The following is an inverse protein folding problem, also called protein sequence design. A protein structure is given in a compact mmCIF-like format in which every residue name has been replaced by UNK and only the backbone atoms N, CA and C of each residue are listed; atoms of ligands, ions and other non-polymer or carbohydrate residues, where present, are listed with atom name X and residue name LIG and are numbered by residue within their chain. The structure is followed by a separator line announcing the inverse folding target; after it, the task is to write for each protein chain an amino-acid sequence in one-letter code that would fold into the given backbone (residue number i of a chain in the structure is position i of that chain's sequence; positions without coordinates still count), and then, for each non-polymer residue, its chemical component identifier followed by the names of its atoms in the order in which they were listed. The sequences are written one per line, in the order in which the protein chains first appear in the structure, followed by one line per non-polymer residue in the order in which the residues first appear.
data_IF_561405097159
#
_entry.id   IF_561405097159
#
_cell.length_a   1.000
_cell.length_b   1.000
_cell.length_c   1.000
_cell.angle_alpha   90.00
_cell.angle_beta   90.00
_cell.angle_gamma   90.00
#
_symmetry.space_group_name_H-M   'P 1'
#
loop_
_entity.id
_entity.type
_entity.pdbx_description
1 polymer ?
#
# COMPACT_ATOMS: atom_id res chain seq x y z
N UNK A 1 -18.56 7.23 3.31
CA UNK A 1 -19.21 8.94 3.22
C UNK A 1 -18.86 8.87 1.75
N UNK A 2 -18.18 9.02 0.62
CA UNK A 2 -17.83 9.44 -0.68
C UNK A 2 -19.54 8.55 -1.66
N UNK A 3 -20.03 7.63 -1.47
CA UNK A 3 -20.91 7.07 -1.74
C UNK A 3 -22.46 8.33 -1.12
N UNK A 4 -22.67 8.60 -0.29
CA UNK A 4 -23.74 9.43 0.48
C UNK A 4 -23.17 10.79 -0.36
N UNK A 5 -22.05 11.21 -0.83
CA UNK A 5 -21.70 12.49 -1.00
C UNK A 5 -22.53 12.44 -2.67
N UNK A 6 -21.90 11.46 -3.60
CA UNK A 6 -22.32 11.24 -4.85
C UNK A 6 -24.20 11.40 -4.99
N UNK A 7 -25.09 10.40 -3.74
CA UNK A 7 -26.22 10.17 -3.79
C UNK A 7 -26.95 11.60 -3.50
N UNK A 8 -25.91 12.36 -2.49
CA UNK A 8 -26.60 14.07 -2.08
C UNK A 8 -26.11 15.28 -2.67
N UNK A 9 -25.05 15.29 -3.20
CA UNK A 9 -24.20 16.52 -3.63
C UNK A 9 -24.69 16.39 -5.34
N UNK A 10 -24.40 18.18 -6.12
CA UNK A 10 -24.82 17.64 -7.50
C UNK A 10 -23.68 17.28 -8.13
N UNK A 11 -24.67 16.88 -9.18
CA UNK A 11 -23.26 15.92 -10.26
C UNK A 11 -22.02 16.60 -10.08
N UNK A 12 -21.82 17.97 -10.70
CA UNK A 12 -20.37 18.76 -10.94
C UNK A 12 -19.16 18.28 -9.56
N UNK A 13 -19.92 17.83 -8.54
CA UNK A 13 -18.79 17.78 -7.27
C UNK A 13 -18.29 15.94 -7.63
N UNK A 14 -17.57 16.36 -8.64
CA UNK A 14 -16.88 15.01 -8.92
C UNK A 14 -15.05 14.99 -8.52
N UNK A 15 -14.51 16.32 -8.35
CA UNK A 15 -13.16 16.26 -7.89
C UNK A 15 -12.95 15.39 -6.89
N UNK A 16 -11.92 14.22 -7.48
CA UNK A 16 -11.35 12.76 -6.29
C UNK A 16 -10.48 13.05 -5.58
N UNK A 17 -9.25 14.30 -5.82
CA UNK A 17 -8.70 14.77 -5.19
C UNK A 17 -9.03 15.52 -3.89
N UNK A 18 -10.19 16.76 -3.96
CA UNK A 18 -11.02 17.14 -2.88
C UNK A 18 -11.42 16.35 -2.52
N UNK A 19 -12.47 15.85 -2.68
CA UNK A 19 -13.19 14.11 -2.03
C UNK A 19 -12.27 13.09 -0.89
N UNK A 20 -11.04 13.34 -1.35
CA UNK A 20 -10.26 12.52 -0.56
C UNK A 20 -10.00 13.20 0.84
N UNK A 21 -9.49 15.08 0.29
CA UNK A 21 -9.05 15.96 1.69
C UNK A 21 -10.57 15.91 2.46
N UNK A 22 -11.48 16.20 2.03
CA UNK A 22 -12.81 15.82 2.65
C UNK A 22 -13.15 14.71 3.99
N UNK A 23 -13.04 13.44 3.18
CA UNK A 23 -12.99 12.00 3.66
C UNK A 23 -12.08 12.25 4.67
N UNK A 24 -11.15 12.49 4.46
CA UNK A 24 -9.78 11.80 6.22
C UNK A 24 -10.66 13.11 6.66
N UNK A 25 -11.31 13.57 6.87
CA UNK A 25 -11.93 14.58 8.05
C UNK A 25 -13.06 14.01 8.87
N UNK A 26 -13.55 13.48 7.45
CA UNK A 26 -14.96 12.27 7.86
C UNK A 26 -14.62 11.43 8.88
N UNK A 27 -13.52 10.20 8.02
CA UNK A 27 -13.22 9.80 8.72
C UNK A 27 -13.40 9.55 10.64
N UNK A 28 -12.51 10.70 10.64
CA UNK A 28 -11.94 11.12 12.35
C UNK A 28 -13.18 11.06 12.74
N UNK A 29 -14.05 12.15 12.25
CA UNK A 29 -15.54 12.20 13.11
C UNK A 29 -16.40 10.65 12.87
N UNK A 30 -16.42 10.15 12.35
CA UNK A 30 -17.03 9.20 12.50
C UNK A 30 -16.24 7.75 13.26
N UNK A 31 -14.85 7.86 13.67
CA UNK A 31 -14.85 7.05 15.02
C UNK A 31 -14.94 7.71 16.21
N UNK A 32 -15.10 9.08 16.33
CA UNK A 32 -15.66 10.23 17.66
C UNK A 32 -17.34 9.61 17.74
N UNK A 33 -18.15 8.67 16.67
CA UNK A 33 -19.21 8.78 16.82
C UNK A 33 -19.43 6.44 17.09
N UNK A 34 -18.37 6.02 17.35
CA UNK A 34 -17.88 4.58 17.40
C UNK A 34 -17.69 3.85 16.71
N UNK A 35 -17.65 4.26 15.35
CA UNK A 35 -17.24 3.42 14.50
C UNK A 35 -16.02 3.27 14.35
N UNK A 36 -15.16 1.91 14.00
CA UNK A 36 -13.81 1.47 14.35
C UNK A 36 -13.03 1.27 13.00
N UNK A 37 -12.97 2.18 11.87
CA UNK A 37 -13.15 1.14 10.32
C UNK A 37 -11.03 2.17 10.55
N UNK A 38 -10.63 2.93 11.39
CA UNK A 38 -9.48 3.30 11.47
C UNK A 38 -9.01 2.42 12.60
N UNK A 39 -9.86 2.41 13.81
CA UNK A 39 -8.68 1.92 15.47
C UNK A 39 -8.63 0.93 15.24
N UNK A 40 -9.41 -0.16 14.11
CA UNK A 40 -9.54 -1.65 13.78
C UNK A 40 -8.03 -1.95 13.59
N UNK A 41 -7.38 -1.53 12.29
CA UNK A 41 -5.78 -1.17 12.00
C UNK A 41 -5.39 -1.41 12.65
N UNK A 42 -5.04 -1.11 13.80
CA UNK A 42 -4.63 -0.42 15.01
C UNK A 42 -4.42 -1.21 16.03
N UNK A 43 -5.87 -1.73 16.57
CA UNK A 43 -5.69 -2.78 17.45
C UNK A 43 -4.90 -4.56 16.91
N UNK A 44 -5.44 -4.72 15.35
CA UNK A 44 -4.47 -5.93 14.61
C UNK A 44 -3.08 -5.72 14.97
N UNK A 45 -2.12 -4.12 15.07
CA UNK A 45 -0.97 -3.99 14.90
C UNK A 45 -0.55 -4.30 16.49
N UNK A 46 -1.25 -3.95 18.12
CA UNK A 46 -1.21 -4.07 19.04
C UNK A 46 -1.51 -5.29 19.34
N UNK A 47 -2.35 -6.13 18.76
CA UNK A 47 -2.35 -7.93 19.68
C UNK A 47 -1.28 -8.26 19.05
N UNK A 48 -0.76 -8.17 17.67
CA UNK A 48 0.15 -8.81 16.78
C UNK A 48 1.78 -8.87 17.17
N UNK A 49 1.93 -7.37 17.33
CA UNK A 49 3.44 -7.07 17.71
C UNK A 49 3.69 -6.22 18.89
N UNK A 50 4.62 -7.05 19.75
CA UNK A 50 5.08 -6.41 21.49
C UNK A 50 6.13 -5.07 20.50
N UNK A 51 6.89 -5.64 20.00
CA UNK A 51 8.27 -4.22 19.97
C UNK A 51 7.76 -3.20 19.06
N UNK A 52 8.10 -2.03 19.18
CA UNK A 52 7.60 -0.74 18.61
C UNK A 52 8.21 -1.13 16.86
N UNK A 53 9.37 -1.85 16.49
CA UNK A 53 9.72 -2.03 15.42
C UNK A 53 8.76 -3.01 14.44
N UNK A 54 8.30 -3.86 14.78
CA UNK A 54 7.62 -5.13 14.29
C UNK A 54 6.03 -3.63 13.97
N UNK A 55 5.65 -3.49 14.62
CA UNK A 55 4.19 -2.13 15.00
C UNK A 55 4.61 -1.42 13.98
N UNK A 56 5.78 -0.78 13.57
CA UNK A 56 5.84 -0.24 12.31
C UNK A 56 5.92 -0.47 11.70
N UNK A 57 6.39 -1.21 11.07
CA UNK A 57 6.55 -2.52 9.95
C UNK A 57 5.12 -3.01 10.04
N UNK A 58 4.58 -3.87 10.42
CA UNK A 58 3.06 -3.67 10.62
C UNK A 58 1.94 -2.72 9.42
N UNK A 59 2.29 -1.40 10.60
CA UNK A 59 1.72 -0.36 9.91
C UNK A 59 2.13 0.32 8.83
N UNK A 60 3.27 -0.11 8.61
CA UNK A 60 3.51 0.35 6.77
C UNK A 60 3.16 -0.59 5.75
N UNK A 61 3.27 -2.31 5.94
CA UNK A 61 2.69 -2.72 5.68
C UNK A 61 0.95 -2.75 5.29
N UNK A 62 -0.18 -2.18 5.90
CA UNK A 62 -1.44 -1.85 6.42
C UNK A 62 -1.40 -0.82 5.23
N UNK A 63 -0.64 0.22 5.50
CA UNK A 63 -0.67 1.14 4.64
C UNK A 63 0.14 1.42 3.40
N UNK A 64 0.57 -0.01 2.46
CA UNK A 64 0.47 -0.22 1.57
C UNK A 64 0.27 -1.34 0.77
N UNK A 65 -0.54 -2.53 1.74
CA UNK A 65 -1.28 -3.43 0.84
C UNK A 65 -3.22 -3.28 0.91
N UNK A 66 -3.46 -3.99 -0.14
CA UNK A 66 -4.60 -4.14 0.08
C UNK A 66 -5.63 -5.19 -0.18
N UNK A 67 -6.41 -5.72 0.41
CA UNK A 67 -7.08 -6.62 -0.04
C UNK A 67 -7.43 -7.00 -1.17
N UNK A 68 -7.30 -8.59 -1.76
CA UNK A 68 -7.49 -8.81 -3.00
C UNK A 68 -8.88 -8.75 -3.45
N UNK A 69 -9.68 -7.59 -4.60
CA UNK A 69 -10.40 -7.26 -5.10
C UNK A 69 -11.33 -8.29 -5.82
N UNK A 70 -12.77 -8.00 -5.90
CA UNK A 70 -13.77 -8.97 -6.51
C UNK A 70 -14.20 -10.21 -5.76
N UNK A 71 -14.55 -10.91 -6.21
CA UNK A 71 -14.68 -12.80 -5.63
C UNK A 71 -13.59 -13.47 -5.41
N UNK A 72 -12.33 -12.89 -5.62
CA UNK A 72 -10.99 -13.62 -5.55
C UNK A 72 -10.39 -13.97 -3.86
N UNK A 73 -10.51 -12.87 -3.34
CA UNK A 73 -10.51 -13.42 -1.55
C UNK A 73 -10.64 -14.75 -1.00
N UNK A 74 -12.33 -15.03 -1.11
CA UNK A 74 -12.81 -15.98 -0.84
C UNK A 74 -12.75 -17.34 -2.49
N UNK A 75 -12.16 -17.39 -2.99
CA UNK A 75 -12.15 -18.40 -3.63
C UNK A 75 -13.32 -19.43 -4.01
N UNK A 76 -13.60 -19.33 -4.67
CA UNK A 76 -14.92 -20.43 -5.51
C UNK A 76 -16.02 -20.18 -3.86
N UNK A 77 -16.01 -19.45 -3.20
CA UNK A 77 -16.91 -19.30 -1.71
C UNK A 77 -16.37 -20.28 -0.84
N UNK A 78 -15.11 -20.96 -0.95
CA UNK A 78 -15.52 -22.57 -0.49
C UNK A 78 -13.77 -22.74 0.45
N UNK A 79 -13.39 -20.84 1.05
CA UNK A 79 -12.10 -20.98 1.67
C UNK A 79 -12.19 -20.26 2.74
N UNK A 80 -13.51 -19.32 3.29
CA UNK A 80 -14.05 -18.50 4.11
C UNK A 80 -15.76 -19.10 4.55
N UNK A 81 -16.09 -19.37 5.91
CA UNK A 81 -17.35 -19.50 5.50
C UNK A 81 -17.71 -18.40 6.98
N UNK A 82 -19.17 -18.61 7.56
CA UNK A 82 -19.66 -17.67 8.36
C UNK A 82 -18.99 -17.71 10.08
N UNK A 83 -18.25 -19.11 9.69
CA UNK A 83 -17.72 -19.16 11.06
C UNK A 83 -16.07 -19.01 11.19
N UNK A 84 -15.91 -18.37 9.89
CA UNK A 84 -13.92 -18.09 9.81
C UNK A 84 -13.90 -17.23 10.93
N UNK A 85 -12.43 -17.21 11.45
CA UNK A 85 -11.99 -15.80 12.20
C UNK A 85 -11.50 -14.52 10.79
N UNK A 86 -12.12 -13.44 10.87
CA UNK A 86 -11.84 -12.58 10.20
C UNK A 86 -11.02 -11.39 11.20
N UNK A 87 -9.84 -11.89 11.41
CA UNK A 87 -8.67 -11.46 12.43
C UNK A 87 -6.82 -11.62 11.70
N UNK A 88 -7.08 -11.87 10.14
CA UNK A 88 -6.10 -11.80 9.73
C UNK A 88 -5.33 -10.59 9.47
N UNK A 89 -4.32 -10.21 8.78
CA UNK A 89 -3.92 -8.77 7.89
C UNK A 89 -4.68 -8.42 7.39
N UNK A 90 -5.10 -9.20 6.47
CA UNK A 90 -6.51 -8.73 5.35
C UNK A 90 -7.11 -7.91 5.79
N UNK A 91 -7.79 -9.05 6.87
CA UNK A 91 -9.44 -8.37 7.44
C UNK A 91 -8.78 -6.48 8.24
N UNK A 92 -7.49 -6.36 8.47
CA UNK A 92 -7.24 -5.31 9.14
C UNK A 92 -6.46 -4.23 7.84
N UNK A 93 -6.38 -4.60 6.51
CA UNK A 93 -6.51 -3.82 5.40
C UNK A 93 -7.57 -2.84 4.95
N UNK A 94 -7.09 -1.97 4.44
CA UNK A 94 -8.45 -1.23 3.83
C UNK A 94 -8.18 -1.28 2.13
N UNK A 95 -9.53 -0.89 1.42
CA UNK A 95 -9.43 -0.21 -0.41
C UNK A 95 -8.44 0.60 -0.74
N UNK A 96 -8.25 1.59 -0.25
CA UNK A 96 -7.45 2.75 -0.51
C UNK A 96 -5.93 2.67 0.25
N UNK A 97 -5.08 2.04 0.35
CA UNK A 97 -4.28 1.73 1.11
C UNK A 97 -3.21 3.48 1.34
N UNK A 98 -3.54 4.04 2.26
CA UNK A 98 -3.27 5.15 2.23
C UNK A 98 -1.69 5.89 2.04
N UNK A 99 -0.76 5.12 2.57
CA UNK A 99 0.44 5.30 1.97
C UNK A 99 1.00 5.00 0.57
N UNK A 100 0.27 3.99 -0.06
CA UNK A 100 0.29 3.72 -1.48
C UNK A 100 -0.10 4.41 -2.17
N UNK A 101 -1.42 5.28 -2.07
CA UNK A 101 -2.29 5.90 -2.37
C UNK A 101 -1.59 7.14 -2.74
N UNK A 102 -0.63 8.16 -1.58
CA UNK A 102 -0.25 8.94 -1.42
C UNK A 102 1.76 8.81 -2.23
N UNK A 103 1.88 7.95 -2.08
CA UNK A 103 3.20 7.61 -3.03
C UNK A 103 2.57 7.45 -4.54
N UNK A 104 1.73 6.83 -4.77
CA UNK A 104 1.15 7.16 -6.60
C UNK A 104 0.66 8.55 -6.85
N UNK A 105 0.28 9.22 -6.03
CA UNK A 105 -0.11 10.86 -6.33
C UNK A 105 1.42 11.57 -6.14
N UNK A 106 2.50 11.23 -5.91
CA UNK A 106 3.86 11.98 -5.74
C UNK A 106 4.21 11.15 -7.12
N UNK A 107 4.33 10.11 -7.53
CA UNK A 107 4.80 9.32 -8.62
C UNK A 107 3.96 10.18 -9.88
N UNK A 108 2.59 10.58 -9.76
CA UNK A 108 1.80 11.09 -11.17
C UNK A 108 2.23 12.27 -11.17
N UNK A 109 2.70 13.05 -10.27
CA UNK A 109 2.73 14.62 -10.24
C UNK A 109 4.19 14.85 -10.80
N UNK A 110 5.44 13.59 -10.47
CA UNK A 110 6.31 14.20 -10.76
C UNK A 110 6.62 13.39 -12.17
N UNK A 111 6.05 12.29 -12.74
CA UNK A 111 5.83 12.17 -14.49
C UNK A 111 5.15 13.57 -15.16
N UNK A 112 3.94 14.14 -14.90
CA UNK A 112 3.58 15.08 -15.68
C UNK A 112 4.30 16.22 -15.46
N UNK A 113 5.35 16.68 -14.47
CA UNK A 113 5.70 17.70 -14.55
C UNK A 113 7.27 18.13 -14.14
N UNK A 114 7.94 17.10 -13.76
CA UNK A 114 9.32 16.55 -13.16
C UNK A 114 9.23 17.34 -12.10
N UNK A 115 8.01 17.49 -11.08
CA UNK A 115 8.01 18.63 -10.04
C UNK A 115 9.21 18.08 -8.68
N UNK A 116 10.20 19.08 -8.50
CA UNK A 116 11.07 18.55 -7.55
C UNK A 116 10.64 18.18 -5.84
N UNK A 117 9.77 18.58 -5.63
CA UNK A 117 8.78 18.33 -4.34
C UNK A 117 8.64 16.51 -4.48
N UNK A 118 7.89 16.62 -5.73
CA UNK A 118 7.30 15.18 -5.53
C UNK A 118 8.67 14.43 -5.54
N UNK A 119 9.66 14.36 -6.52
CA UNK A 119 10.72 13.87 -6.24
C UNK A 119 11.56 13.49 -5.08
N UNK A 120 11.66 14.97 -4.33
CA UNK A 120 12.19 14.69 -2.93
C UNK A 120 11.14 13.85 -2.27
N UNK A 121 10.04 13.98 -2.15
CA UNK A 121 9.09 12.96 -1.74
C UNK A 121 8.78 11.48 -2.15
N UNK A 122 8.58 11.15 -3.02
CA UNK A 122 9.37 9.37 -3.51
C UNK A 122 10.69 9.50 -2.59
N UNK A 123 11.42 10.20 -3.11
CA UNK A 123 12.78 9.56 -2.57
C UNK A 123 12.85 9.24 -1.15
N UNK A 124 12.21 10.30 0.12
CA UNK A 124 12.34 10.37 1.16
C UNK A 124 11.29 8.71 1.86
N UNK A 125 10.02 8.55 1.02
CA UNK A 125 9.50 7.53 1.13
C UNK A 125 9.88 6.03 1.19
N UNK A 126 10.83 6.15 -0.22
CA UNK A 126 11.69 4.97 -0.51
C UNK A 126 12.25 4.64 0.36
N UNK A 127 13.17 6.19 1.17
CA UNK A 127 14.35 5.40 1.89
C UNK A 127 13.81 4.58 3.37
N UNK A 128 12.57 5.61 3.89
CA UNK A 128 11.82 4.68 5.10
C UNK A 128 11.27 3.69 5.15
N UNK A 129 10.97 2.91 3.59
CA UNK A 129 10.35 2.23 3.43
C UNK A 129 11.71 1.02 3.06
N UNK A 130 12.85 1.26 2.68
CA UNK A 130 14.09 0.57 2.65
C UNK A 130 14.61 0.37 3.56
N UNK A 131 14.21 1.01 4.81
CA UNK A 131 14.97 0.97 6.27
C UNK A 131 14.22 0.75 7.34
N UNK A 132 12.86 -0.50 6.88
CA UNK A 132 12.33 -0.80 7.48
C UNK A 132 13.14 -2.32 8.58
N UNK A 133 12.75 -2.21 9.70
CA UNK A 133 13.58 -3.43 10.16
C UNK A 133 12.20 -4.30 10.72
N UNK A 134 12.62 -5.61 11.10
CA UNK A 134 11.87 -6.61 11.60
C UNK A 134 12.76 -7.65 12.25
N UNK A 135 11.83 -8.42 13.33
CA UNK A 135 12.46 -9.46 13.55
C UNK A 135 12.06 -10.86 13.12
N UNK A 136 12.97 -11.69 12.32
CA UNK A 136 12.82 -12.99 11.63
C UNK A 136 11.67 -13.90 12.60
N UNK A 137 11.82 -13.80 13.96
CA UNK A 137 10.95 -14.48 14.64
C UNK A 137 9.80 -13.67 15.02
N UNK A 138 9.63 -12.40 14.55
CA UNK A 138 8.48 -11.81 14.57
C UNK A 138 7.31 -13.28 13.75
N UNK A 139 7.94 -12.55 12.43
CA UNK A 139 7.27 -13.14 11.25
C UNK A 139 6.79 -15.08 11.52
N UNK A 140 7.54 -15.16 12.02
CA UNK A 140 7.27 -16.77 12.40
C UNK A 140 6.44 -17.19 13.32
N UNK A 141 6.03 -16.04 14.73
CA UNK A 141 5.01 -16.12 15.55
C UNK A 141 3.82 -15.89 14.97
N UNK A 142 3.38 -15.60 13.80
CA UNK A 142 1.81 -15.26 13.12
C UNK A 142 1.19 -16.02 12.05
N UNK A 143 0.25 -16.31 11.51
CA UNK A 143 0.15 -17.13 10.99
C UNK A 143 0.41 -17.02 9.50
N UNK A 144 -0.25 -15.75 9.14
CA UNK A 144 0.56 -14.78 7.22
C UNK A 144 1.84 -14.49 7.22
N UNK A 145 2.83 -15.16 8.42
CA UNK A 145 4.39 -14.01 8.51
C UNK A 145 4.97 -14.09 7.35
N UNK A 146 5.13 -15.87 6.73
CA UNK A 146 5.80 -15.99 5.62
C UNK A 146 5.64 -15.19 4.46
N UNK A 147 4.28 -15.10 3.94
CA UNK A 147 3.53 -13.93 3.09
C UNK A 147 4.21 -12.57 3.09
N UNK A 148 3.73 -11.90 4.82
CA UNK A 148 4.22 -10.78 5.19
C UNK A 148 5.38 -10.45 4.73
N UNK A 149 6.30 -11.35 5.38
CA UNK A 149 7.87 -11.28 4.96
C UNK A 149 8.29 -11.49 3.12
N UNK A 150 7.22 -11.89 2.57
CA UNK A 150 7.30 -11.93 0.99
C UNK A 150 6.90 -10.50 0.64
N UNK A 151 5.75 -9.82 1.17
CA UNK A 151 5.67 -8.24 0.92
C UNK A 151 6.55 -7.22 1.14
N UNK A 152 7.45 -7.66 2.31
CA UNK A 152 7.94 -6.89 3.25
C UNK A 152 9.30 -6.90 1.93
N UNK A 153 9.74 -7.79 1.62
CA UNK A 153 10.64 -7.81 0.84
C UNK A 153 10.53 -7.28 -0.82
N UNK A 154 9.29 -7.29 -1.27
CA UNK A 154 8.47 -6.25 -2.39
C UNK A 154 8.83 -5.09 -2.36
N UNK A 155 8.34 -4.56 -0.75
CA UNK A 155 8.02 -3.02 -0.53
C UNK A 155 9.29 -2.51 -0.32
N UNK A 156 10.74 -3.20 0.07
CA UNK A 156 12.14 -2.65 0.09
C UNK A 156 13.03 -2.87 -1.04
N UNK A 157 12.31 -3.97 -1.99
CA UNK A 157 12.81 -4.12 -3.11
C UNK A 157 12.48 -3.05 -4.02
N UNK A 158 11.20 -3.07 -4.40
CA UNK A 158 10.28 -2.16 -5.43
C UNK A 158 10.62 -0.74 -4.69
N UNK A 159 10.88 -0.50 -3.89
CA UNK A 159 11.25 1.05 -2.85
C UNK A 159 12.33 1.38 -3.87
N UNK A 160 13.61 0.97 -3.36
CA UNK A 160 15.09 0.98 -3.74
C UNK A 160 15.16 1.25 -5.00
N UNK A 161 14.45 0.20 -6.41
CA UNK A 161 13.63 0.27 -7.53
C UNK A 161 13.72 1.95 -8.13
N UNK A 162 12.39 2.20 -7.28
CA UNK A 162 11.57 3.52 -7.60
C UNK A 162 12.30 4.10 -7.65
N UNK A 163 12.98 4.84 -6.17
CA UNK A 163 13.69 5.48 -6.31
C UNK A 163 15.05 5.94 -7.25
N UNK A 164 15.74 4.68 -7.52
CA UNK A 164 16.89 4.75 -8.69
C UNK A 164 16.36 5.24 -10.04
N UNK A 165 15.29 4.81 -10.10
CA UNK A 165 14.44 4.93 -11.37
C UNK A 165 14.03 6.76 -11.39
N UNK A 166 13.86 6.95 -10.35
CA UNK A 166 13.64 8.84 -10.23
C UNK A 166 14.66 9.56 -10.61
N UNK A 167 16.13 8.85 -10.67
CA UNK A 167 17.32 9.53 -10.78
C UNK A 167 17.92 10.07 -12.54
N UNK A 168 18.42 10.96 -12.33
CA UNK A 168 18.85 11.59 -13.68
C UNK A 168 19.98 10.12 -14.47
N UNK A 169 19.69 9.83 -15.89
CA UNK A 169 19.82 8.99 -15.88
C UNK A 169 20.04 7.33 -15.91
N UNK A 170 18.27 6.90 -15.71
CA UNK A 170 18.14 5.71 -15.05
C UNK A 170 17.60 4.89 -16.74
N UNK A 171 16.82 5.84 -17.38
CA UNK A 171 16.70 5.61 -18.92
C UNK A 171 17.72 4.55 -19.55
N UNK A 172 19.27 5.00 -19.38
CA UNK A 172 20.23 4.63 -19.94
C UNK A 172 21.09 3.29 -18.96
N UNK A 173 20.58 2.96 -17.82
CA UNK A 173 20.40 1.50 -17.10
C UNK A 173 19.86 0.91 -17.31
N UNK A 174 20.01 0.13 -18.52
CA UNK A 174 19.69 -1.12 -18.75
C UNK A 174 19.36 -2.51 -17.65
N UNK A 175 20.47 -2.76 -16.50
CA UNK A 175 20.59 -3.65 -15.58
C UNK A 175 18.92 -2.68 -14.47
N UNK A 176 19.26 -1.67 -14.40
CA UNK A 176 17.95 -1.16 -13.33
C UNK A 176 17.17 -1.26 -13.97
N UNK A 177 17.10 -1.59 -15.57
CA UNK A 177 15.15 -1.69 -16.48
C UNK A 177 14.68 -2.48 -15.87
N UNK A 178 15.58 -4.06 -16.46
CA UNK A 178 15.29 -5.31 -16.01
C UNK A 178 14.83 -6.04 -14.45
N UNK A 179 16.26 -5.44 -13.60
CA UNK A 179 16.11 -5.53 -12.57
C UNK A 179 14.20 -4.96 -11.73
N UNK A 180 13.47 -3.48 -12.39
CA UNK A 180 12.59 -3.50 -12.35
C UNK A 180 11.91 -4.62 -12.49
N UNK A 181 11.77 -4.77 -14.18
CA UNK A 181 10.90 -6.01 -14.61
C UNK A 181 10.84 -7.29 -13.59
N UNK A 182 11.91 -7.78 -13.25
CA UNK A 182 12.07 -8.88 -12.72
C UNK A 182 10.74 -8.91 -11.67
N UNK A 183 11.78 -7.88 -11.13
CA UNK A 183 10.92 -7.49 -9.28
C UNK A 183 9.26 -7.20 -9.64
N UNK A 184 8.84 -6.55 -10.69
CA UNK A 184 7.84 -6.10 -11.01
C UNK A 184 6.78 -8.05 -11.17
N UNK A 185 7.18 -8.52 -12.04
CA UNK A 185 7.21 -10.09 -12.00
C UNK A 185 6.91 -10.86 -11.03
N UNK A 186 7.82 -10.41 -9.90
CA UNK A 186 7.80 -11.49 -8.55
C UNK A 186 7.00 -11.42 -7.77
N UNK A 187 6.87 -9.45 -7.16
CA UNK A 187 6.25 -9.04 -6.77
C UNK A 187 4.62 -8.80 -7.00
N UNK A 188 3.78 -8.89 -8.20
CA UNK A 188 2.44 -8.78 -8.36
C UNK A 188 1.62 -9.93 -7.98
N UNK A 189 2.23 -11.06 -7.79
CA UNK A 189 1.43 -11.95 -7.47
C UNK A 189 0.72 -11.93 -5.52
N UNK A 190 -0.30 -11.80 -5.27
CA UNK A 190 -0.70 -11.79 -4.13
C UNK A 190 -0.24 -12.53 -2.98
N UNK A 191 -0.05 -11.85 -1.84
CA UNK A 191 0.57 -12.95 -0.59
C UNK A 191 -0.67 -12.68 0.68
N UNK A 192 -0.47 -13.32 1.04
CA UNK A 192 -1.89 -13.19 2.82
C UNK A 192 -2.90 -12.71 2.20
N UNK A 193 -3.90 -12.99 0.95
CA UNK A 193 -4.59 -12.13 0.18
C UNK A 193 -4.86 -10.59 0.27
N UNK A 194 -3.81 -10.15 -0.20
CA UNK A 194 -3.38 -8.98 -0.32
C UNK A 194 -2.51 -8.67 -1.31
N UNK A 195 -2.84 -7.72 -2.08
CA UNK A 195 -1.90 -7.42 -3.45
C UNK A 195 -1.41 -5.39 -2.88
N UNK A 196 0.25 -6.17 -2.97
CA UNK A 196 1.40 -5.23 -2.91
C UNK A 196 1.49 -4.05 -3.81
N UNK A 197 0.25 -2.22 -3.14
CA UNK A 197 0.04 -1.53 -4.03
C UNK A 197 1.11 -0.43 -4.70
N UNK A 198 2.47 -1.07 -4.23
CA UNK A 198 3.39 -0.32 -5.00
C UNK A 198 3.93 -0.90 -6.82
N UNK A 199 3.23 -2.04 -6.49
CA UNK A 199 3.17 -3.14 -8.21
C UNK A 199 2.47 -1.79 -9.33
N UNK A 200 1.37 -1.94 -9.16
CA UNK A 200 1.31 -0.85 -10.25
C UNK A 200 1.78 0.77 -10.34
N UNK A 201 2.43 1.54 -9.17
CA UNK A 201 3.00 2.65 -9.22
C UNK A 201 4.20 2.37 -10.00
N UNK A 202 4.97 1.42 -9.75
CA UNK A 202 6.30 1.24 -9.93
C UNK A 202 6.33 0.86 -11.11
N UNK A 203 5.49 -0.08 -11.95
CA UNK A 203 5.27 -0.22 -13.00
C UNK A 203 4.72 0.76 -14.42
N UNK A 204 3.97 2.06 -13.77
CA UNK A 204 3.94 2.99 -14.34
C UNK A 204 4.90 3.72 -14.43
N UNK A 205 5.85 3.84 -13.13
CA UNK A 205 7.29 4.84 -13.65
C UNK A 205 8.00 4.06 -14.70
N UNK A 206 8.28 2.69 -14.32
CA UNK A 206 8.98 1.83 -15.47
C UNK A 206 8.38 2.60 -17.10
N UNK A 207 7.06 2.13 -17.14
CA UNK A 207 6.67 2.41 -18.51
C UNK A 207 7.42 3.78 -18.63
N UNK A 208 7.03 4.52 -17.63
CA UNK A 208 7.29 6.45 -18.26
C UNK A 208 9.20 6.73 -18.67
N UNK A 209 9.64 5.70 -18.13
CA UNK A 209 10.79 5.67 -17.86
C UNK A 209 11.62 5.04 -19.58
N UNK A 210 11.03 4.24 -20.00
CA UNK A 210 11.15 3.70 -21.38
C UNK A 210 10.63 4.00 -22.65
N UNK A 211 9.80 5.07 -22.24
CA UNK A 211 9.18 6.02 -23.56
C UNK A 211 9.55 6.81 -23.70
#
# INVERSE_FOLDING_TARGET
AAVAERLWSPVAVNDVASMYRRLEVMNRHLELLGLQHLSFADQYVRRTAVHAEDQATLRTLLGVCEPMKGYTRNTNGTLYTVNSPYNLFVDACTADASQALAFKQEVEAWIENGDPAAAEAIRSRCITWSNLKTDLEFFQRIPEGKALQTHLKGLVTLSQLAAQLTEPGAAENADLLEKAEAALEVYKTPQARTDLMLVPTVQKLLDHIKS
#
